data_IF_600607972273
#
_entry.id   IF_600607972273
#
_cell.length_a   1.000
_cell.length_b   1.000
_cell.length_c   1.000
_cell.angle_alpha   90.00
_cell.angle_beta   90.00
_cell.angle_gamma   90.00
#
_symmetry.space_group_name_H-M   'P 1'
#
loop_
_entity.id
_entity.type
_entity.pdbx_description
1 polymer ?
#
# COMPACT_ATOMS: atom_id res chain seq x y z
N UNK A 1 11.29 -6.69 -11.45
CA UNK A 1 11.69 -5.99 -10.75
C UNK A 1 12.00 -7.33 -9.40
N UNK A 2 10.78 -7.32 -8.91
CA UNK A 2 11.15 -8.02 -7.26
C UNK A 2 11.57 -9.34 -7.09
N UNK A 3 11.91 -10.52 -7.74
CA UNK A 3 12.33 -11.52 -8.11
C UNK A 3 14.01 -11.03 -8.18
N UNK A 4 14.15 -10.41 -9.13
CA UNK A 4 15.70 -9.57 -8.97
C UNK A 4 15.68 -9.01 -7.87
N UNK A 5 15.45 -8.51 -6.97
CA UNK A 5 15.68 -7.87 -5.54
C UNK A 5 15.77 -9.22 -4.81
N UNK A 6 15.05 -10.23 -4.84
CA UNK A 6 14.93 -11.16 -3.78
C UNK A 6 16.22 -12.11 -4.32
N UNK A 7 16.51 -12.36 -5.54
CA UNK A 7 17.99 -13.22 -6.05
C UNK A 7 19.42 -12.24 -5.53
N UNK A 8 18.88 -10.75 -5.46
CA UNK A 8 20.44 -9.86 -4.85
C UNK A 8 20.28 -10.49 -3.00
N UNK A 9 19.11 -10.71 -2.82
CA UNK A 9 19.41 -11.24 -1.31
C UNK A 9 18.32 -10.02 -0.47
N UNK A 10 17.94 -9.79 -0.69
CA UNK A 10 16.70 -8.47 -0.37
C UNK A 10 15.46 -9.09 0.01
N UNK A 11 15.13 -8.91 1.48
CA UNK A 11 13.58 -8.88 2.49
C UNK A 11 12.96 -7.86 1.52
N UNK A 12 11.64 -8.52 0.52
CA UNK A 12 10.57 -8.00 0.16
C UNK A 12 9.02 -7.88 0.37
N UNK A 13 8.64 -6.79 0.69
CA UNK A 13 6.93 -6.76 0.72
C UNK A 13 6.56 -6.09 -0.12
N UNK A 14 5.29 -6.52 -0.94
CA UNK A 14 4.48 -5.50 -1.61
C UNK A 14 3.08 -5.17 -1.21
N UNK A 15 3.14 -4.31 -1.04
CA UNK A 15 1.57 -3.42 -0.44
C UNK A 15 1.09 -3.45 -1.83
N UNK A 16 -0.05 -3.88 -2.21
CA UNK A 16 -1.02 -3.10 -2.93
C UNK A 16 -2.45 -3.61 -2.81
N UNK A 17 -3.40 -3.05 -3.79
CA UNK A 17 -4.89 -2.56 -3.99
C UNK A 17 -5.12 -4.26 -4.36
N UNK A 18 -6.69 -4.48 -3.66
CA UNK A 18 -7.20 -5.24 -4.27
C UNK A 18 -8.08 -5.67 -5.58
N UNK A 19 -7.32 -5.05 -6.50
CA UNK A 19 -7.75 -4.65 -8.11
C UNK A 19 -7.79 -6.10 -8.70
N UNK A 20 -8.42 -6.74 -8.96
CA UNK A 20 -8.34 -8.12 -10.01
C UNK A 20 -8.32 -9.15 -9.25
N UNK A 21 -9.13 -9.04 -7.66
CA UNK A 21 -9.12 -10.24 -6.38
C UNK A 21 -10.42 -9.38 -5.70
N UNK A 22 -11.21 -10.88 -5.45
CA UNK A 22 -12.54 -10.73 -4.34
C UNK A 22 -12.18 -10.32 -3.00
N UNK A 23 -10.93 -10.61 -2.76
CA UNK A 23 -10.78 -10.43 -1.37
C UNK A 23 -9.51 -10.17 -1.00
N UNK A 24 -8.99 -9.27 0.36
CA UNK A 24 -7.97 -9.43 0.41
C UNK A 24 -7.10 -11.04 0.90
N UNK A 25 -5.53 -10.76 0.13
CA UNK A 25 -5.18 -11.92 -0.13
C UNK A 25 -3.29 -11.68 0.43
N UNK A 26 -2.62 -12.92 0.91
CA UNK A 26 -1.37 -12.75 0.85
C UNK A 26 -0.79 -14.09 0.28
N UNK A 27 0.02 -13.73 -1.24
CA UNK A 27 0.83 -14.49 -2.04
C UNK A 27 1.84 -14.09 -1.92
N UNK A 28 2.64 -15.08 -1.06
CA UNK A 28 4.16 -15.12 -0.59
C UNK A 28 4.61 -13.18 -0.05
N UNK A 29 5.09 -12.79 -0.64
CA UNK A 29 5.39 -11.46 -0.13
C UNK A 29 4.66 -10.24 -0.92
N UNK A 30 3.36 -10.65 -1.32
CA UNK A 30 2.85 -10.01 -2.24
C UNK A 30 1.51 -10.05 -0.73
N UNK A 31 1.09 -8.66 -0.72
CA UNK A 31 0.18 -8.43 0.06
C UNK A 31 -0.87 -7.57 -0.24
N UNK A 32 -2.06 -7.86 -0.58
CA UNK A 32 -2.89 -7.16 -1.42
C UNK A 32 -4.03 -7.08 -0.64
N UNK A 33 -4.22 -5.80 0.04
CA UNK A 33 -5.08 -5.34 0.88
C UNK A 33 -5.75 -3.99 0.99
N UNK A 34 -5.19 -3.19 -0.06
CA UNK A 34 -5.55 -1.55 -0.46
C UNK A 34 -6.69 -1.31 -1.00
N UNK A 35 -7.61 -0.71 -0.63
CA UNK A 35 -8.94 -0.16 -1.41
C UNK A 35 -8.75 1.02 -2.53
N UNK A 36 -9.53 0.61 -3.84
CA UNK A 36 -9.50 1.77 -4.93
C UNK A 36 -10.36 2.96 -4.37
N UNK A 37 -10.29 3.87 -4.55
CA UNK A 37 -11.07 5.20 -3.73
C UNK A 37 -11.87 5.26 -4.91
N UNK A 38 -13.04 5.04 -4.82
CA UNK A 38 -14.64 5.70 -6.02
C UNK A 38 -15.12 6.84 -5.22
N UNK A 39 -15.14 7.97 -6.62
CA UNK A 39 -15.42 8.90 -6.26
C UNK A 39 -16.21 10.20 -7.38
N UNK A 40 -16.85 8.90 -7.72
CA UNK A 40 -17.91 9.41 -8.91
C UNK A 40 -19.54 10.24 -8.58
N UNK A 41 -19.53 9.69 -6.95
CA UNK A 41 -21.16 9.94 -6.35
C UNK A 41 -20.34 10.81 -4.81
N UNK A 42 -21.55 11.86 -4.60
CA UNK A 42 -21.49 12.25 -3.13
C UNK A 42 -21.35 11.04 -2.02
N UNK A 43 -22.35 9.79 -2.25
CA UNK A 43 -21.64 8.68 -1.27
C UNK A 43 -20.33 7.81 -1.71
N UNK A 44 -20.06 7.81 -2.58
CA UNK A 44 -18.70 7.17 -2.95
C UNK A 44 -17.54 8.16 -2.45
N UNK A 45 -17.88 9.47 -1.59
CA UNK A 45 -16.70 10.50 -1.56
C UNK A 45 -17.11 9.52 -0.11
N UNK A 46 -17.59 9.62 0.82
CA UNK A 46 -17.71 9.22 2.25
C UNK A 46 -16.99 8.16 2.68
N UNK A 47 -17.19 6.97 1.44
CA UNK A 47 -16.92 5.77 1.09
C UNK A 47 -15.43 5.49 1.30
N UNK A 48 -14.95 6.77 0.20
CA UNK A 48 -13.45 6.83 -0.03
C UNK A 48 -12.96 7.25 0.84
N UNK A 49 -12.96 8.56 1.55
CA UNK A 49 -12.41 8.96 3.06
C UNK A 49 -12.24 7.54 3.78
N UNK A 50 -13.65 6.79 4.19
CA UNK A 50 -13.21 5.49 5.24
C UNK A 50 -12.52 4.72 4.40
N UNK A 51 -12.40 4.38 2.94
CA UNK A 51 -11.49 3.93 2.20
C UNK A 51 -10.00 3.94 2.00
N UNK A 52 -9.75 5.47 2.29
CA UNK A 52 -8.33 6.25 2.34
C UNK A 52 -7.80 5.75 3.76
N UNK A 53 -8.61 6.22 5.20
CA UNK A 53 -8.38 5.91 6.20
C UNK A 53 -7.98 4.35 6.51
N UNK A 54 -8.68 3.69 5.95
CA UNK A 54 -8.23 2.35 6.23
C UNK A 54 -7.08 1.74 5.66
N UNK A 55 -6.92 2.50 4.02
CA UNK A 55 -5.38 2.12 3.22
C UNK A 55 -4.16 3.01 4.08
N UNK A 56 -4.45 4.03 4.92
CA UNK A 56 -3.18 4.59 5.94
C UNK A 56 -3.05 3.52 6.66
N UNK A 57 -4.04 3.40 7.76
CA UNK A 57 -3.45 2.35 8.63
C UNK A 57 -3.40 0.69 8.51
N UNK A 58 -3.82 0.40 7.15
CA UNK A 58 -3.21 -0.97 6.86
C UNK A 58 -1.76 -0.74 6.45
N UNK A 59 -1.17 0.44 6.05
CA UNK A 59 0.03 0.92 5.41
C UNK A 59 1.01 0.92 6.70
N UNK A 60 0.37 1.43 7.31
CA UNK A 60 1.23 1.86 9.07
C UNK A 60 1.75 0.78 9.61
N UNK A 61 0.13 -0.18 9.76
CA UNK A 61 0.53 -1.47 10.22
C UNK A 61 1.71 -2.44 10.22
N UNK A 62 1.57 -2.51 8.41
CA UNK A 62 2.45 -3.48 7.64
C UNK A 62 4.24 -2.77 7.51
N UNK A 63 4.04 -1.14 7.34
CA UNK A 63 5.29 -0.89 7.61
C UNK A 63 5.84 -1.02 8.70
N UNK A 64 5.18 -1.05 10.19
CA UNK A 64 5.63 -1.18 11.55
C UNK A 64 5.89 -2.79 11.78
N UNK A 65 5.50 -3.64 11.11
CA UNK A 65 5.28 -4.94 11.47
C UNK A 65 6.64 -5.61 10.05
N UNK A 66 6.66 -5.20 8.95
CA UNK A 66 7.65 -5.55 8.13
C UNK A 66 9.20 -4.74 8.43
N UNK A 67 9.66 -3.37 9.22
CA UNK A 67 10.13 -2.87 9.95
C UNK A 67 11.47 -2.52 8.24
N UNK A 68 10.27 -2.21 7.06
CA UNK A 68 11.54 -1.66 6.01
C UNK A 68 12.26 -0.57 5.66
N UNK A 69 13.76 -0.92 5.09
CA UNK A 69 14.76 0.23 6.04
C UNK A 69 14.79 1.11 4.26
N UNK A 70 13.72 1.12 3.57
CA UNK A 70 13.21 1.84 2.47
C UNK A 70 11.86 1.99 1.44
N UNK A 71 11.10 2.11 1.43
CA UNK A 71 9.49 1.98 0.47
C UNK A 71 9.83 2.91 -0.84
N UNK A 72 9.61 1.96 -2.03
CA UNK A 72 9.28 2.41 -3.18
C UNK A 72 8.00 2.62 -3.48
N UNK A 73 7.42 3.60 -3.90
CA UNK A 73 5.88 3.79 -4.52
C UNK A 73 6.03 3.96 -6.10
N UNK A 74 5.47 2.61 -6.31
CA UNK A 74 5.48 2.62 -8.02
C UNK A 74 3.95 3.37 -7.96
N UNK A 75 2.91 3.25 -7.84
CA UNK A 75 1.92 4.15 -8.63
C UNK A 75 0.90 4.59 -6.82
N UNK A 76 0.17 5.53 -7.02
CA UNK A 76 -1.00 5.75 -5.84
C UNK A 76 -2.02 5.98 -6.71
N UNK A 77 -2.25 5.74 -7.70
CA UNK A 77 -3.59 6.27 -8.59
C UNK A 77 -4.19 5.26 -7.76
N UNK A 78 -5.56 6.18 -7.92
CA UNK A 78 -6.55 5.40 -7.27
C UNK A 78 -6.46 5.46 -5.63
N UNK A 79 -5.36 5.47 -4.95
CA UNK A 79 -5.09 4.51 -3.35
C UNK A 79 -5.20 6.34 -2.45
N UNK A 80 -5.46 7.54 -3.11
CA UNK A 80 -5.32 8.66 -1.62
C UNK A 80 -3.30 8.83 -1.67
N UNK A 81 -3.18 9.55 -1.22
CA UNK A 81 -1.60 10.47 -1.18
C UNK A 81 -1.14 9.56 0.77
N UNK A 82 -2.86 8.95 1.77
CA UNK A 82 -2.14 8.69 3.12
C UNK A 82 -1.62 7.04 3.26
N UNK A 83 -1.26 6.47 1.90
CA UNK A 83 -0.04 5.22 2.34
C UNK A 83 1.35 6.10 2.81
N UNK A 84 1.56 6.82 1.47
CA UNK A 84 2.81 7.06 1.80
C UNK A 84 3.30 7.96 2.68
N UNK A 85 1.74 8.82 3.38
CA UNK A 85 2.24 9.99 4.33
C UNK A 85 2.34 8.60 5.80
N UNK A 86 1.46 7.36 5.60
CA UNK A 86 2.08 6.15 6.72
C UNK A 86 2.97 5.51 6.25
N UNK A 87 4.04 5.90 5.67
CA UNK A 87 5.37 5.18 5.00
C UNK A 87 6.12 6.23 5.80
N UNK A 88 5.96 7.38 6.20
CA UNK A 88 6.45 8.79 6.34
C UNK A 88 6.59 8.68 8.03
N UNK A 89 5.28 8.61 8.43
CA UNK A 89 4.94 8.69 9.57
C UNK A 89 5.52 7.41 10.46
N UNK A 90 5.74 6.11 9.47
CA UNK A 90 6.03 5.32 10.41
C UNK A 90 8.37 5.24 10.12
N UNK A 91 8.37 6.37 9.50
CA UNK A 91 10.22 7.09 9.91
C UNK A 91 10.89 6.17 8.58
N UNK A 92 10.12 5.93 7.68
CA UNK A 92 10.11 5.08 6.87
C UNK A 92 10.36 5.78 5.45
N UNK A 93 11.86 5.73 4.66
CA UNK A 93 11.87 6.76 3.57
C UNK A 93 11.43 5.82 2.40
N UNK A 94 10.62 6.84 1.87
CA UNK A 94 9.15 6.80 0.59
C UNK A 94 10.36 7.47 -0.95
N UNK A 95 10.21 6.55 -1.86
CA UNK A 95 11.13 7.34 -3.44
C UNK A 95 10.05 7.03 -3.88
N UNK A 96 9.27 7.76 -4.53
CA UNK A 96 8.90 7.84 -5.72
C UNK A 96 9.21 7.18 -7.29
N UNK A 97 8.41 6.59 -8.11
CA UNK A 97 8.44 6.69 -9.39
C UNK A 97 7.98 7.49 -10.07
#
# INVERSE_FOLDING_TARGET
>A
MIEGLVDFGYEVCVLTSTHGVEQAQIDGHVYRKLRILDRSTRISQIKSIRDARFNYRATYQLTQEFAPDLCFSWSIRGLSILPALAVQDAGVKIVFS
#
